data_IF_049049428986
#
_entry.id   IF_049049428986
#
_cell.length_a   1.000
_cell.length_b   1.000
_cell.length_c   1.000
_cell.angle_alpha   90.00
_cell.angle_beta   90.00
_cell.angle_gamma   90.00
#
_symmetry.space_group_name_H-M   'P 1'
#
loop_
_entity.id
_entity.type
_entity.pdbx_description
1 polymer ?
#
# COMPACT_ATOMS: atom_id res chain seq x y z
N UNK A 1 -23.66 6.47 -36.91
CA UNK A 1 -24.08 6.95 -35.36
C UNK A 1 -24.34 5.95 -34.22
N UNK A 2 -24.47 4.62 -34.78
CA UNK A 2 -24.98 3.52 -33.39
C UNK A 2 -23.93 3.28 -32.89
N UNK A 3 -22.68 3.59 -33.00
CA UNK A 3 -21.97 2.89 -32.17
C UNK A 3 -21.40 4.14 -30.85
N UNK A 4 -22.06 5.40 -30.88
CA UNK A 4 -22.36 6.05 -29.95
C UNK A 4 -23.11 5.99 -28.83
N UNK A 5 -24.27 4.75 -29.10
CA UNK A 5 -25.04 4.23 -28.11
C UNK A 5 -24.91 3.12 -27.23
N UNK A 6 -23.63 2.85 -28.17
CA UNK A 6 -22.86 1.75 -27.37
C UNK A 6 -22.20 2.15 -25.95
N UNK A 7 -21.36 3.27 -26.86
CA UNK A 7 -20.20 3.97 -26.46
C UNK A 7 -20.33 4.86 -24.89
N UNK A 8 -21.20 5.80 -24.90
CA UNK A 8 -22.23 6.60 -23.90
C UNK A 8 -22.28 5.41 -22.62
N UNK A 9 -23.16 4.72 -22.51
CA UNK A 9 -23.20 3.87 -21.64
C UNK A 9 -22.51 3.28 -21.14
N UNK A 10 -21.50 2.25 -21.74
CA UNK A 10 -20.33 1.76 -20.92
C UNK A 10 -19.27 2.84 -20.49
N UNK A 11 -19.48 4.21 -21.03
CA UNK A 11 -18.57 5.43 -20.30
C UNK A 11 -19.25 5.98 -18.60
N UNK A 12 -20.50 5.64 -18.97
CA UNK A 12 -20.73 6.02 -17.54
C UNK A 12 -21.12 4.67 -16.52
N UNK A 13 -20.70 3.90 -17.19
CA UNK A 13 -20.80 2.81 -16.07
C UNK A 13 -19.46 2.50 -15.55
N UNK A 14 -18.49 2.93 -16.58
CA UNK A 14 -16.90 2.81 -16.21
C UNK A 14 -16.83 4.11 -15.30
N UNK A 15 -17.07 5.12 -15.70
CA UNK A 15 -17.37 6.63 -14.56
C UNK A 15 -18.07 6.21 -12.94
N UNK A 16 -18.84 5.51 -13.36
CA UNK A 16 -19.24 5.02 -12.27
C UNK A 16 -18.80 4.32 -11.26
N UNK A 17 -18.12 3.46 -11.61
CA UNK A 17 -17.34 2.39 -11.01
C UNK A 17 -16.24 2.92 -10.78
N UNK A 18 -15.33 3.46 -11.42
CA UNK A 18 -14.35 4.71 -10.87
C UNK A 18 -14.15 5.26 -9.55
N UNK A 19 -15.83 6.26 -9.64
CA UNK A 19 -16.00 7.21 -8.34
C UNK A 19 -16.70 6.03 -7.21
N UNK A 20 -17.65 4.52 -7.67
CA UNK A 20 -17.23 4.22 -6.20
C UNK A 20 -16.27 3.48 -5.74
N UNK A 21 -15.25 3.12 -6.38
CA UNK A 21 -13.67 2.44 -6.14
C UNK A 21 -13.09 3.62 -5.23
N UNK A 22 -12.95 4.86 -5.56
CA UNK A 22 -12.75 5.98 -5.37
C UNK A 22 -13.04 6.36 -3.80
N UNK A 23 -14.18 6.37 -3.34
CA UNK A 23 -14.88 6.52 -2.57
C UNK A 23 -14.72 5.42 -1.97
N UNK A 24 -14.88 4.35 -1.84
CA UNK A 24 -14.67 2.66 -1.18
C UNK A 24 -12.99 2.94 -0.98
N UNK A 25 -12.09 3.95 -1.56
CA UNK A 25 -10.69 3.62 -0.76
C UNK A 25 -10.65 4.97 -0.18
N UNK A 26 -11.15 5.87 0.27
CA UNK A 26 -11.51 6.90 0.70
C UNK A 26 -12.14 6.30 2.10
N UNK A 27 -12.81 5.63 2.17
CA UNK A 27 -13.62 4.95 3.40
C UNK A 27 -12.51 4.12 4.40
N UNK A 28 -12.22 3.57 3.20
CA UNK A 28 -11.12 2.31 3.72
C UNK A 28 -9.98 2.94 4.54
N UNK A 29 -9.60 3.90 4.67
CA UNK A 29 -8.79 4.57 5.01
C UNK A 29 -7.13 4.56 4.66
N UNK A 30 -7.31 4.07 3.38
CA UNK A 30 -5.81 3.64 2.67
C UNK A 30 -5.19 5.04 2.17
N UNK A 31 -5.82 6.13 2.42
CA UNK A 31 -4.88 7.13 2.47
C UNK A 31 -3.90 7.35 4.04
N UNK A 32 -4.39 7.09 5.58
CA UNK A 32 -4.46 6.89 6.45
C UNK A 32 -2.84 6.52 6.57
N UNK A 33 -2.50 5.43 6.25
CA UNK A 33 -0.72 4.90 6.02
C UNK A 33 -0.17 5.34 5.49
N UNK A 34 0.36 6.89 5.08
CA UNK A 34 1.07 7.34 4.41
C UNK A 34 2.34 7.24 4.92
N UNK A 35 2.38 7.00 6.17
CA UNK A 35 3.64 7.27 6.53
C UNK A 35 4.10 5.82 7.76
N UNK A 36 3.79 4.74 7.71
CA UNK A 36 3.93 3.56 7.93
C UNK A 36 5.44 2.78 7.52
N UNK A 37 4.96 2.83 6.18
CA UNK A 37 6.39 2.42 5.26
C UNK A 37 8.02 3.16 5.54
N UNK A 38 7.95 4.43 5.59
CA UNK A 38 9.12 5.02 5.90
C UNK A 38 9.30 5.12 7.41
N UNK A 39 8.58 5.01 8.19
CA UNK A 39 9.13 4.64 9.87
C UNK A 39 9.63 2.85 10.26
N UNK A 40 8.92 2.03 9.01
CA UNK A 40 9.87 0.78 9.20
C UNK A 40 10.96 0.36 9.06
N UNK A 41 11.79 1.74 8.05
CA UNK A 41 12.61 1.55 7.59
C UNK A 41 14.10 1.86 8.52
N UNK A 42 13.29 2.64 9.55
CA UNK A 42 13.99 3.28 10.18
C UNK A 42 13.59 2.47 11.61
N UNK A 43 12.92 1.94 12.11
CA UNK A 43 12.55 0.78 13.31
C UNK A 43 12.78 -0.53 13.19
N UNK A 44 13.21 -0.71 12.23
CA UNK A 44 13.85 -2.24 11.66
C UNK A 44 15.13 -2.66 12.46
N UNK A 45 15.92 -1.67 12.99
CA UNK A 45 17.03 -2.46 13.75
C UNK A 45 16.89 -2.67 15.22
N UNK A 46 15.06 -2.02 15.88
CA UNK A 46 15.53 -2.95 16.94
C UNK A 46 13.75 -3.63 16.83
N UNK A 47 13.86 -4.84 15.99
CA UNK A 47 13.34 -5.32 15.52
C UNK A 47 13.67 -6.54 16.30
N UNK A 48 12.81 -7.78 17.25
CA UNK A 48 13.70 -9.14 17.80
C UNK A 48 13.70 -10.12 17.32
N UNK A 49 13.19 -9.93 15.85
CA UNK A 49 13.09 -10.93 15.05
C UNK A 49 14.65 -10.93 13.69
N UNK A 50 15.05 -10.06 13.93
CA UNK A 50 16.59 -9.18 13.51
C UNK A 50 17.32 -10.81 14.02
N UNK A 51 18.02 -11.46 13.46
CA UNK A 51 18.81 -13.17 14.13
C UNK A 51 20.09 -11.98 14.90
N UNK A 52 20.32 -11.55 15.97
CA UNK A 52 21.30 -10.85 16.38
C UNK A 52 22.72 -11.39 15.90
N UNK A 53 23.55 -10.82 14.84
CA UNK A 53 24.95 -11.50 14.87
C UNK A 53 25.71 -12.09 16.14
N UNK A 54 25.27 -13.88 15.94
CA UNK A 54 26.17 -13.90 17.42
C UNK A 54 27.77 -13.34 17.48
N UNK A 55 27.85 -12.33 18.31
CA UNK A 55 29.08 -12.22 19.32
C UNK A 55 30.19 -12.75 18.97
N UNK A 56 30.90 -12.50 18.30
CA UNK A 56 31.86 -13.69 18.09
C UNK A 56 33.20 -13.50 19.17
N UNK A 57 32.84 -14.40 20.21
CA UNK A 57 33.78 -14.23 21.57
C UNK A 57 35.13 -13.94 21.15
N UNK A 58 35.56 -12.70 21.17
CA UNK A 58 37.10 -12.63 20.27
C UNK A 58 37.37 -13.63 21.79
N UNK A 59 37.84 -14.76 21.61
CA UNK A 59 38.63 -16.04 22.73
C UNK A 59 40.02 -15.13 22.69
N UNK A 60 39.83 -14.36 24.01
CA UNK A 60 41.54 -13.89 23.71
C UNK A 60 42.77 -14.44 24.59
N UNK A 61 43.20 -14.99 23.34
CA UNK A 61 44.64 -15.93 24.00
C UNK A 61 45.92 -15.00 24.04
#
# INVERSE_FOLDING_TARGET
MDILFLLIPISLIIMGVAIWVFLWAIRSGQFEDLEGPAHRILMDDDDPLIPRRPELKEDDE
#
